data_IF_599884595948
#
_entry.id   IF_599884595948
#
_cell.length_a   1.000
_cell.length_b   1.000
_cell.length_c   1.000
_cell.angle_alpha   90.00
_cell.angle_beta   90.00
_cell.angle_gamma   90.00
#
_symmetry.space_group_name_H-M   'P 1'
#
loop_
_entity.id
_entity.type
_entity.pdbx_description
1 polymer ?
#
# COMPACT_ATOMS: atom_id res chain seq x y z
N UNK A 1 -15.43 -4.30 15.43
CA UNK A 1 -14.87 -4.72 14.90
C UNK A 1 -12.90 -4.80 14.25
N UNK A 2 -12.25 -5.32 15.31
CA UNK A 2 -11.31 -5.39 15.76
C UNK A 2 -10.27 -5.70 14.09
N UNK A 3 -9.18 -5.04 13.64
CA UNK A 3 -8.94 -5.82 12.27
C UNK A 3 -8.16 -7.06 12.56
N UNK A 4 -8.49 -8.05 11.98
CA UNK A 4 -7.28 -9.49 11.70
C UNK A 4 -6.02 -9.22 11.83
N UNK A 5 -5.13 -8.62 12.76
CA UNK A 5 -3.71 -8.28 12.84
C UNK A 5 -3.14 -9.72 11.32
N UNK A 6 -2.92 -9.65 10.18
CA UNK A 6 -2.08 -11.00 9.57
C UNK A 6 -0.72 -11.02 9.90
N UNK A 7 -0.26 -11.77 10.60
CA UNK A 7 0.78 -11.49 11.23
C UNK A 7 1.65 -12.13 9.67
N UNK A 8 2.50 -11.27 9.20
CA UNK A 8 3.83 -12.03 8.77
C UNK A 8 4.96 -11.88 8.91
N UNK A 9 5.98 -12.82 8.88
CA UNK A 9 7.69 -12.79 9.80
C UNK A 9 7.93 -11.86 9.12
N UNK A 10 8.98 -11.16 10.01
CA UNK A 10 9.83 -10.22 9.81
C UNK A 10 9.17 -8.50 9.71
N UNK A 11 7.90 -8.31 10.19
CA UNK A 11 7.51 -7.30 10.34
C UNK A 11 6.38 -6.98 10.81
N UNK A 12 6.52 -6.60 12.41
CA UNK A 12 5.01 -7.13 13.42
C UNK A 12 4.20 -5.17 12.96
N UNK A 13 3.54 -5.29 12.46
CA UNK A 13 2.21 -4.52 12.67
C UNK A 13 2.52 -3.64 10.65
N UNK A 14 2.43 -4.56 9.62
CA UNK A 14 1.78 -4.03 8.60
C UNK A 14 0.49 -3.94 8.40
N UNK A 15 -0.58 -2.69 7.52
CA UNK A 15 -1.60 -2.94 7.34
C UNK A 15 -1.50 -3.63 5.77
N UNK A 16 -2.32 -4.34 5.10
CA UNK A 16 -1.99 -5.37 3.52
C UNK A 16 -3.55 -4.28 2.71
N UNK A 17 -2.37 -4.06 2.26
CA UNK A 17 -3.92 -3.15 0.85
C UNK A 17 -3.72 -4.75 -0.66
N UNK A 18 -5.05 -5.25 -0.16
CA UNK A 18 -5.18 -6.22 -1.54
C UNK A 18 -5.39 -5.70 -3.01
N UNK A 19 -6.46 -5.44 -2.99
CA UNK A 19 -6.89 -5.32 -4.45
C UNK A 19 -7.08 -3.63 -4.72
N UNK A 20 -6.67 -2.81 -5.92
CA UNK A 20 -6.49 -1.25 -5.93
C UNK A 20 -7.10 -1.68 -7.33
N UNK A 21 -8.27 -1.76 -8.10
CA UNK A 21 -8.89 -1.21 -9.25
C UNK A 21 -9.09 -0.55 -9.60
N UNK A 22 -8.98 0.49 -10.93
CA UNK A 22 -9.48 1.75 -11.54
C UNK A 22 -9.77 1.27 -12.68
N UNK A 23 -11.13 1.94 -13.56
CA UNK A 23 -12.03 1.12 -14.74
C UNK A 23 -11.07 2.11 -15.86
N UNK A 24 -10.84 1.54 -17.12
CA UNK A 24 -10.07 1.79 -18.02
C UNK A 24 -10.36 3.06 -18.36
N UNK A 25 -11.23 3.47 -18.62
CA UNK A 25 -11.94 4.76 -18.91
C UNK A 25 -11.63 5.75 -18.11
N UNK A 26 -11.33 5.55 -16.50
CA UNK A 26 -11.05 6.48 -15.60
C UNK A 26 -9.83 6.57 -15.07
N UNK A 27 -8.91 5.53 -15.63
CA UNK A 27 -7.14 5.65 -15.14
C UNK A 27 -6.54 6.89 -15.38
N UNK A 28 -5.10 7.32 -15.29
CA UNK A 28 -4.43 8.25 -15.41
C UNK A 28 -4.70 9.43 -15.41
N UNK A 29 -5.97 9.67 -14.15
CA UNK A 29 -6.38 10.53 -13.40
C UNK A 29 -6.44 10.86 -11.72
N UNK A 30 -5.17 10.04 -11.79
CA UNK A 30 -4.96 10.00 -10.06
C UNK A 30 -5.69 9.40 -9.32
N UNK A 31 -6.78 8.48 -9.75
CA UNK A 31 -7.72 8.24 -8.74
C UNK A 31 -7.01 6.71 -7.87
N UNK A 32 -6.10 5.76 -8.31
CA UNK A 32 -5.43 4.76 -7.78
C UNK A 32 -4.21 5.48 -7.14
N UNK A 33 -3.72 6.67 -7.13
CA UNK A 33 -2.74 7.23 -6.01
C UNK A 33 -3.87 7.59 -5.24
N UNK A 34 -5.07 8.28 -5.20
CA UNK A 34 -5.78 8.58 -3.94
C UNK A 34 -6.46 7.85 -3.23
N UNK A 35 -6.71 6.40 -3.71
CA UNK A 35 -7.15 5.88 -3.10
C UNK A 35 -5.36 4.98 -2.42
N UNK A 36 -4.57 5.10 -2.57
CA UNK A 36 -3.44 4.60 -1.84
C UNK A 36 -3.28 5.79 -0.79
N UNK A 37 -3.01 6.62 -0.80
CA UNK A 37 -3.09 7.62 0.46
C UNK A 37 -4.18 7.45 1.45
N UNK A 38 -5.59 7.42 0.76
CA UNK A 38 -6.55 7.07 1.39
C UNK A 38 -6.32 5.86 2.50
N UNK A 39 -5.56 4.90 2.44
CA UNK A 39 -5.43 3.33 2.97
C UNK A 39 -4.32 3.87 3.71
N UNK A 40 -3.45 4.64 3.65
CA UNK A 40 -2.03 5.27 4.19
C UNK A 40 -2.38 6.16 5.54
N UNK A 41 -3.45 7.24 5.13
CA UNK A 41 -4.33 7.72 6.14
C UNK A 41 -5.33 6.60 7.47
N UNK A 42 -5.49 5.72 6.90
CA UNK A 42 -6.16 4.99 7.25
C UNK A 42 -5.51 3.92 9.03
N UNK A 43 -4.24 3.29 7.80
CA UNK A 43 -3.19 2.61 8.63
C UNK A 43 -2.35 3.59 10.00
N UNK A 44 -2.31 4.81 8.95
CA UNK A 44 -1.67 5.88 10.50
C UNK A 44 -3.16 5.86 11.83
N UNK A 45 -4.14 6.27 11.35
CA UNK A 45 -5.21 6.47 11.80
C UNK A 45 -5.45 5.12 13.37
N UNK A 46 -5.07 3.89 12.67
CA UNK A 46 -5.32 2.89 13.47
C UNK A 46 -3.85 2.25 13.83
N UNK A 47 -2.90 2.83 14.30
CA UNK A 47 -1.65 2.86 14.74
C UNK A 47 -0.69 1.92 14.11
N UNK A 48 -0.96 1.36 12.72
CA UNK A 48 -0.16 0.64 12.01
C UNK A 48 1.65 1.76 11.57
N UNK A 49 2.34 1.15 11.53
CA UNK A 49 3.68 1.45 11.57
C UNK A 49 4.47 1.40 10.23
N UNK A 50 3.51 0.70 9.44
CA UNK A 50 4.19 0.61 8.30
C UNK A 50 2.98 0.09 7.15
N UNK A 51 3.13 0.22 5.70
CA UNK A 51 1.58 -0.47 4.62
C UNK A 51 2.86 -1.66 3.98
N UNK A 52 1.92 -2.72 3.65
CA UNK A 52 2.32 -3.37 2.32
C UNK A 52 1.87 -3.10 1.45
N UNK A 53 2.39 -2.85 0.16
CA UNK A 53 1.67 -3.00 -1.03
C UNK A 53 2.43 -4.03 -2.19
N UNK A 54 1.77 -4.78 -3.26
CA UNK A 54 2.28 -5.60 -4.01
C UNK A 54 2.96 -4.66 -5.23
N UNK A 55 3.76 -4.90 -6.35
CA UNK A 55 3.90 -4.45 -7.43
C UNK A 55 4.11 -5.59 -8.46
N UNK A 56 2.83 -6.31 -8.99
CA UNK A 56 2.41 -7.21 -9.66
C UNK A 56 2.26 -6.70 -11.15
N UNK A 57 2.08 -5.13 -11.19
CA UNK A 57 2.02 -4.74 -12.50
C UNK A 57 2.82 -3.31 -13.00
N UNK A 58 2.76 -2.74 -14.06
CA UNK A 58 3.59 -1.32 -14.16
C UNK A 58 3.17 -0.36 -13.72
N UNK A 59 1.73 -0.67 -13.41
CA UNK A 59 1.13 0.67 -13.07
C UNK A 59 0.92 0.81 -11.86
N UNK A 60 0.57 0.08 -10.40
CA UNK A 60 1.17 -0.52 -9.38
C UNK A 60 2.91 0.33 -8.78
N UNK A 61 3.69 -0.38 -9.79
CA UNK A 61 5.36 -0.02 -9.58
C UNK A 61 5.31 1.56 -9.82
N UNK A 62 4.74 2.43 -10.51
CA UNK A 62 4.74 3.60 -10.60
C UNK A 62 4.21 4.25 -9.65
N UNK A 63 3.19 3.66 -9.12
CA UNK A 63 2.57 4.63 -7.73
C UNK A 63 3.16 4.28 -6.66
N UNK A 64 3.94 3.19 -6.02
CA UNK A 64 4.96 2.75 -5.62
C UNK A 64 5.85 3.78 -5.59
N UNK A 65 6.50 4.35 -6.33
CA UNK A 65 7.16 4.72 -6.75
C UNK A 65 7.60 6.29 -6.41
N UNK A 66 6.11 6.79 -6.74
CA UNK A 66 5.69 8.27 -6.21
C UNK A 66 5.73 8.24 -5.00
N UNK A 67 5.12 7.05 -4.27
CA UNK A 67 4.90 6.94 -2.92
C UNK A 67 6.13 7.15 -1.83
N UNK A 68 7.43 6.62 -2.70
CA UNK A 68 8.06 6.47 -1.64
C UNK A 68 8.70 5.32 -1.40
N UNK A 69 7.69 4.12 -1.74
CA UNK A 69 8.16 3.20 -1.31
C UNK A 69 9.70 2.31 -1.71
N UNK A 70 10.54 1.43 -0.75
CA UNK A 70 11.86 0.89 -1.00
C UNK A 70 11.95 -0.27 -1.67
N UNK A 71 12.42 -0.25 -2.79
CA UNK A 71 11.94 -1.45 -3.21
C UNK A 71 12.73 -2.75 -2.54
N UNK A 72 12.35 -3.42 -1.91
CA UNK A 72 12.71 -4.82 -1.33
C UNK A 72 12.58 -6.29 -2.43
N UNK A 73 13.64 -7.26 -1.76
CA UNK A 73 13.48 -8.30 -2.43
C UNK A 73 11.98 -8.95 -1.85
N UNK A 74 11.19 -9.71 -3.39
CA UNK A 74 9.92 -10.04 -3.33
C UNK A 74 8.53 -9.12 -3.10
N UNK A 75 9.02 -7.88 -4.00
CA UNK A 75 7.80 -7.07 -4.18
C UNK A 75 7.11 -6.62 -2.80
N UNK A 76 8.27 -6.83 -1.73
CA UNK A 76 6.93 -5.96 -0.82
C UNK A 76 7.32 -4.59 -0.37
N UNK A 77 6.82 -3.87 -0.62
CA UNK A 77 7.12 -2.57 -0.32
C UNK A 77 6.85 -2.04 0.81
N UNK A 78 7.67 -1.45 1.76
CA UNK A 78 7.03 -0.99 3.16
C UNK A 78 7.42 0.49 3.56
N UNK A 79 6.23 1.38 3.37
CA UNK A 79 6.22 2.36 3.91
C UNK A 79 5.90 2.92 5.41
N UNK A 80 7.48 3.34 6.15
CA UNK A 80 7.56 3.86 7.06
C UNK A 80 6.64 4.77 7.71
N UNK A 81 5.46 5.05 8.25
CA UNK A 81 4.47 6.40 8.32
C UNK A 81 4.74 7.16 9.45
N UNK A 82 5.64 7.14 10.05
CA UNK A 82 6.82 8.33 10.72
C UNK A 82 6.08 8.77 11.97
#
# INVERSE_FOLDING_TARGET
MTPQNIRFPGVPLAYSQHLTGVRPDHRRQGIALALELRTVGHARQYGFHSIRSNGDNPAMLDINRKLGFPIGPWLIYNLSLG
#
